data_IF_653675995535
#
_entry.id   IF_653675995535
#
_cell.length_a   1.000
_cell.length_b   1.000
_cell.length_c   1.000
_cell.angle_alpha   90.00
_cell.angle_beta   90.00
_cell.angle_gamma   90.00
#
_symmetry.space_group_name_H-M   'P 1'
#
loop_
_entity.id
_entity.type
_entity.pdbx_description
1 polymer ?
#
# COMPACT_ATOMS: atom_id res chain seq x y z
N UNK A 1 9.27 -3.51 17.38
CA UNK A 1 9.53 -2.44 15.93
C UNK A 1 8.53 -2.81 15.56
N UNK A 2 7.64 -1.95 15.10
CA UNK A 2 6.70 -1.84 14.19
C UNK A 2 6.97 -2.22 13.16
N UNK A 3 6.41 -2.20 11.57
CA UNK A 3 6.46 -2.45 10.22
C UNK A 3 5.25 -2.75 9.51
N UNK A 4 4.79 -2.14 8.04
CA UNK A 4 4.22 -2.98 7.55
C UNK A 4 4.62 -3.76 6.51
N UNK A 5 4.04 -4.41 6.29
CA UNK A 5 4.94 -5.96 5.36
C UNK A 5 3.48 -6.06 3.96
N UNK A 6 3.96 -6.26 2.97
CA UNK A 6 2.46 -6.67 2.34
C UNK A 6 3.74 -8.00 1.19
N UNK A 7 3.18 -9.05 1.28
CA UNK A 7 3.71 -10.30 0.39
C UNK A 7 2.62 -10.68 -0.84
N UNK A 8 3.06 -10.24 -1.90
CA UNK A 8 2.77 -10.70 -3.57
C UNK A 8 1.11 -10.66 -3.18
N UNK A 9 1.20 -9.21 -3.02
CA UNK A 9 -0.59 -8.74 -2.55
C UNK A 9 -0.91 -8.35 -4.35
N UNK A 10 -2.34 -8.59 -4.19
CA UNK A 10 -3.23 -8.10 -5.29
C UNK A 10 -4.54 -7.19 -4.47
N UNK A 11 -4.69 -5.79 -5.00
CA UNK A 11 -5.44 -5.15 -4.56
C UNK A 11 -6.74 -4.79 -5.77
N UNK A 12 -7.96 -4.88 -4.88
CA UNK A 12 -8.66 -4.46 -6.32
C UNK A 12 -8.76 -2.78 -6.25
N UNK A 13 -8.62 -2.07 -7.21
CA UNK A 13 -9.11 -1.13 -7.54
C UNK A 13 -10.27 -0.29 -8.11
N UNK A 14 -10.77 -1.17 -9.28
CA UNK A 14 -12.16 -1.08 -9.76
C UNK A 14 -12.44 -2.67 -10.00
N UNK A 15 -13.58 -2.91 -11.07
CA UNK A 15 -14.00 -4.16 -11.24
C UNK A 15 -13.16 -4.62 -12.86
N UNK A 16 -12.14 -3.87 -13.13
CA UNK A 16 -11.12 -4.26 -14.23
C UNK A 16 -9.92 -3.84 -13.95
N UNK A 17 -9.56 -3.73 -13.17
CA UNK A 17 -7.91 -2.82 -12.35
C UNK A 17 -7.82 -3.58 -11.16
N UNK A 18 -6.60 -3.80 -11.17
CA UNK A 18 -6.05 -4.23 -9.95
C UNK A 18 -4.67 -3.09 -9.75
N UNK A 19 -4.20 -3.11 -8.47
CA UNK A 19 -2.62 -2.99 -7.80
C UNK A 19 -2.43 -4.50 -7.38
N UNK A 20 -1.12 -4.64 -7.96
CA UNK A 20 -0.01 -5.72 -7.52
C UNK A 20 1.25 -5.58 -6.93
N UNK A 21 1.31 -5.43 -6.09
CA UNK A 21 2.94 -5.34 -5.18
C UNK A 21 3.52 -6.77 -4.60
N UNK A 22 4.46 -6.78 -5.43
CA UNK A 22 5.22 -8.31 -5.18
C UNK A 22 5.75 -8.13 -3.86
N UNK A 23 6.72 -7.45 -3.29
CA UNK A 23 6.98 -7.44 -2.20
C UNK A 23 6.79 -5.63 -1.62
N UNK A 24 6.55 -5.56 -0.49
CA UNK A 24 7.33 -4.39 -0.09
C UNK A 24 7.22 -4.40 1.57
N UNK A 25 8.44 -3.75 2.49
CA UNK A 25 8.41 -3.67 3.68
C UNK A 25 8.78 -1.90 3.92
N UNK A 26 7.76 -1.25 4.82
CA UNK A 26 8.25 -0.19 5.51
C UNK A 26 8.60 -0.76 6.55
N UNK A 27 9.28 -0.02 7.53
CA UNK A 27 9.93 0.23 9.18
C UNK A 27 9.69 1.57 9.55
N UNK A 28 9.80 1.12 10.83
CA UNK A 28 9.27 2.46 11.68
C UNK A 28 10.83 3.19 11.96
N UNK A 29 10.33 4.44 11.64
CA UNK A 29 11.79 5.39 11.82
C UNK A 29 11.97 6.08 9.86
N UNK A 30 11.31 4.96 9.19
CA UNK A 30 12.11 4.97 7.57
C UNK A 30 10.89 6.03 7.07
N UNK A 31 11.57 6.99 5.75
CA UNK A 31 11.11 7.99 5.22
C UNK A 31 11.21 7.65 3.57
N UNK A 32 9.94 7.40 3.23
CA UNK A 32 9.75 6.68 1.74
C UNK A 32 9.09 7.18 1.16
N UNK A 33 9.55 7.90 -0.44
CA UNK A 33 8.84 8.12 -1.26
C UNK A 33 8.42 7.26 -2.51
N UNK A 34 7.65 7.11 -3.15
CA UNK A 34 7.31 6.79 -4.09
C UNK A 34 6.83 7.49 -5.25
N UNK A 35 7.82 7.43 -6.42
CA UNK A 35 7.40 7.74 -7.85
C UNK A 35 7.29 7.71 -8.90
N UNK A 36 6.90 8.56 -9.61
CA UNK A 36 6.52 7.54 -11.00
C UNK A 36 5.48 8.86 -12.08
N UNK A 37 4.99 8.38 -12.84
CA UNK A 37 4.40 9.44 -14.05
C UNK A 37 2.76 9.55 -13.74
N UNK A 38 2.22 10.30 -13.78
CA UNK A 38 0.76 10.54 -13.73
C UNK A 38 -0.34 9.17 -14.33
N UNK A 39 -1.12 8.94 -13.33
CA UNK A 39 -1.92 7.50 -13.58
C UNK A 39 -1.28 6.31 -13.31
N UNK A 40 0.07 6.73 -12.80
CA UNK A 40 1.13 4.97 -12.64
C UNK A 40 0.92 4.17 -11.14
N UNK A 41 -0.41 5.04 -10.39
CA UNK A 41 -0.79 4.19 -9.19
C UNK A 41 -0.32 4.59 -7.86
N UNK A 42 0.32 5.59 -8.02
CA UNK A 42 0.61 6.10 -6.65
C UNK A 42 -0.01 6.61 -6.09
N UNK A 43 -1.69 7.13 -5.76
CA UNK A 43 -2.69 7.40 -5.04
C UNK A 43 -3.43 5.95 -4.67
N UNK A 44 -2.96 5.12 -5.90
CA UNK A 44 -3.85 4.10 -5.40
C UNK A 44 -3.02 2.85 -4.27
N UNK A 45 -1.84 3.10 -4.44
CA UNK A 45 -0.99 2.25 -3.54
C UNK A 45 -0.76 3.20 -1.85
N UNK A 46 -1.28 4.51 -2.03
CA UNK A 46 -0.92 5.53 -0.59
C UNK A 46 -2.12 5.11 -0.01
N UNK A 47 -3.42 4.46 -0.79
CA UNK A 47 -4.81 4.43 -0.02
C UNK A 47 -4.64 2.57 0.31
N UNK A 48 -4.10 2.10 -0.40
CA UNK A 48 -3.66 0.55 0.26
C UNK A 48 -2.89 0.69 1.29
N UNK A 49 -1.88 1.32 1.64
CA UNK A 49 -0.83 1.56 2.82
C UNK A 49 -1.74 1.71 3.57
N UNK A 50 -2.78 2.86 3.48
CA UNK A 50 -3.86 3.22 4.60
C UNK A 50 -5.04 2.42 4.81
N UNK A 51 -4.59 0.82 4.39
CA UNK A 51 -6.25 0.21 4.40
C UNK A 51 -6.92 0.36 4.04
N UNK A 52 -7.16 1.14 2.65
CA UNK A 52 -8.25 1.62 2.71
C UNK A 52 -8.74 0.94 0.88
N UNK A 53 -8.13 -0.27 0.77
CA UNK A 53 -8.57 -1.02 -0.25
C UNK A 53 -8.75 -2.24 -0.02
N UNK A 54 -9.19 -3.05 -1.05
CA UNK A 54 -9.80 -4.50 -1.01
C UNK A 54 -8.75 -5.79 -0.95
N UNK A 55 -8.07 -6.34 -0.35
CA UNK A 55 -6.78 -7.25 -0.47
C UNK A 55 -8.00 -8.37 -1.51
N UNK A 56 -7.46 -9.36 -2.65
CA UNK A 56 -8.05 -10.22 -3.05
C UNK A 56 -6.95 -11.40 -2.70
N UNK A 57 -5.63 -10.61 -2.98
CA UNK A 57 -4.90 -12.40 -2.68
C UNK A 57 -3.55 -12.02 -1.88
N UNK A 58 -2.72 -12.44 -1.10
CA UNK A 58 -1.54 -12.16 -1.08
C UNK A 58 -1.60 -11.66 0.62
N UNK A 59 -0.29 -11.07 1.64
CA UNK A 59 -0.31 -11.50 2.93
C UNK A 59 -0.18 -10.02 3.05
N UNK A 60 -1.10 -9.41 4.15
CA UNK A 60 -0.59 -7.98 4.62
C UNK A 60 -0.53 -7.70 5.93
N UNK A 61 0.43 -7.72 6.55
CA UNK A 61 0.53 -7.79 8.03
C UNK A 61 0.79 -5.80 7.92
N UNK A 62 -0.02 -5.82 9.06
CA UNK A 62 0.30 -4.00 9.76
C UNK A 62 0.91 -3.95 11.22
N UNK A 63 1.46 -3.58 11.53
CA UNK A 63 2.23 -3.96 12.69
C UNK A 63 1.61 -2.29 13.44
N UNK A 64 1.45 -0.89 12.51
CA UNK A 64 1.20 0.38 12.98
C UNK A 64 -0.39 0.29 13.76
N UNK A 65 -0.07 1.46 14.86
CA UNK A 65 -1.68 1.40 15.00
C UNK A 65 -2.74 1.76 14.84
N UNK A 66 -2.67 2.66 13.58
CA UNK A 66 -3.38 3.57 12.45
C UNK A 66 -2.29 4.04 11.54
N UNK A 67 -2.80 4.01 10.28
CA UNK A 67 -2.08 4.21 9.29
C UNK A 67 -2.99 6.08 9.29
N UNK A 68 -2.17 7.37 8.59
CA UNK A 68 -3.28 8.26 8.23
C UNK A 68 -2.59 8.92 6.87
N UNK A 69 -3.32 8.99 6.08
CA UNK A 69 -3.07 9.60 4.84
C UNK A 69 -3.50 11.07 4.94
N UNK A 70 -2.53 11.85 4.62
CA UNK A 70 -2.52 13.64 4.75
C UNK A 70 -2.10 13.76 3.47
N UNK A 71 -3.18 14.05 3.05
CA UNK A 71 -3.37 14.68 1.53
C UNK A 71 -3.62 15.82 1.96
N UNK A 72 -3.13 17.57 0.98
CA UNK A 72 -4.07 18.45 1.20
C UNK A 72 -4.29 19.03 -0.59
#
# INVERSE_FOLDING_TARGET
MKYLQLTKTLFRLSDTLCLHIDDLTINEGESWAFVGSNGSGKTALANTLCQEGILLSGELINRFTRPINLSF
#
